data_IF_115465723748
#
_entry.id   IF_115465723748
#
_cell.length_a   1.000
_cell.length_b   1.000
_cell.length_c   1.000
_cell.angle_alpha   90.00
_cell.angle_beta   90.00
_cell.angle_gamma   90.00
#
_symmetry.space_group_name_H-M   'P 1'
#
loop_
_entity.id
_entity.type
_entity.pdbx_description
1 polymer ?
#
# COMPACT_ATOMS: atom_id res chain seq x y z
N UNK A 1 5.19 -2.88 -45.17
CA UNK A 1 4.49 -2.22 -44.44
C UNK A 1 5.31 -1.65 -43.56
N UNK A 2 5.40 0.19 -43.58
CA UNK A 2 5.80 1.06 -42.75
C UNK A 2 5.78 0.59 -41.20
N UNK A 3 6.53 0.05 -40.44
CA UNK A 3 6.46 0.16 -39.11
C UNK A 3 6.56 1.70 -38.39
N UNK A 4 5.30 1.49 -37.89
CA UNK A 4 5.04 3.27 -36.83
C UNK A 4 5.87 3.28 -35.82
N UNK A 5 6.95 3.08 -35.85
CA UNK A 5 7.75 3.37 -34.68
C UNK A 5 6.91 3.89 -33.42
N UNK A 6 6.87 3.35 -32.23
CA UNK A 6 5.54 3.49 -31.32
C UNK A 6 6.27 3.92 -29.77
N UNK A 7 6.36 5.79 -30.25
CA UNK A 7 7.58 6.28 -29.17
C UNK A 7 6.60 6.69 -27.67
N UNK A 8 6.67 5.75 -26.93
CA UNK A 8 6.36 6.01 -25.60
C UNK A 8 7.27 6.73 -24.63
N UNK A 9 6.60 8.11 -24.54
CA UNK A 9 7.40 8.96 -23.13
C UNK A 9 7.16 8.48 -22.10
N UNK A 10 8.25 7.99 -21.02
CA UNK A 10 7.69 7.77 -20.36
C UNK A 10 8.35 8.58 -19.03
N UNK A 11 7.33 9.36 -17.82
CA UNK A 11 8.00 10.20 -16.66
C UNK A 11 8.08 9.24 -15.37
N UNK A 12 9.13 8.95 -14.74
CA UNK A 12 9.18 8.28 -14.04
C UNK A 12 9.97 9.26 -12.62
N UNK A 13 8.91 9.03 -11.79
CA UNK A 13 10.16 9.68 -10.29
C UNK A 13 10.26 8.73 -9.33
N UNK A 14 11.52 8.56 -8.92
CA UNK A 14 11.90 7.64 -7.91
C UNK A 14 12.21 8.74 -6.31
N UNK A 15 12.18 8.16 -5.82
CA UNK A 15 12.68 8.22 -4.15
C UNK A 15 13.93 7.57 -3.70
N UNK A 16 14.25 8.18 -2.76
CA UNK A 16 15.73 7.32 -2.49
C UNK A 16 15.01 5.63 -1.46
N UNK A 17 13.90 5.92 -1.13
CA UNK A 17 13.74 4.22 -0.35
C UNK A 17 12.99 3.47 -1.20
N UNK A 18 12.86 3.67 -2.38
CA UNK A 18 13.04 2.78 -3.46
C UNK A 18 13.86 2.78 -4.72
N UNK A 19 15.10 1.39 -4.40
CA UNK A 19 15.41 1.43 -5.43
C UNK A 19 14.39 0.36 -6.61
N UNK A 20 14.62 0.47 -7.71
CA UNK A 20 14.11 -0.35 -8.91
C UNK A 20 14.30 -1.06 -9.14
N UNK A 21 14.05 -2.00 -8.29
CA UNK A 21 14.83 -3.79 -9.01
C UNK A 21 14.32 -4.31 -10.19
N UNK A 22 14.72 -4.70 -10.81
CA UNK A 22 14.06 -5.72 -11.93
C UNK A 22 13.12 -6.82 -11.29
N UNK A 23 12.26 -7.30 -11.80
CA UNK A 23 11.64 -8.36 -11.77
C UNK A 23 11.55 -9.72 -12.46
N UNK A 24 11.48 -10.43 -12.10
CA UNK A 24 11.05 -12.25 -12.41
C UNK A 24 10.07 -12.25 -13.38
N UNK A 25 9.71 -12.71 -15.09
CA UNK A 25 8.65 -12.77 -15.84
C UNK A 25 7.65 -12.90 -14.94
N UNK A 26 7.87 -14.43 -13.75
CA UNK A 26 6.65 -14.34 -13.12
C UNK A 26 6.06 -12.99 -12.05
N UNK A 27 6.86 -12.38 -11.22
CA UNK A 27 6.04 -11.45 -10.88
C UNK A 27 5.65 -10.09 -12.03
N UNK A 28 6.31 -10.12 -12.75
CA UNK A 28 5.43 -9.39 -14.59
C UNK A 28 4.31 -9.70 -14.42
N UNK A 29 3.89 -10.95 -14.71
CA UNK A 29 2.76 -12.12 -14.54
C UNK A 29 1.65 -11.73 -13.66
N UNK A 30 2.40 -12.10 -12.41
CA UNK A 30 1.22 -11.71 -11.76
C UNK A 30 1.05 -10.32 -11.05
N UNK A 31 1.54 -9.41 -11.60
CA UNK A 31 0.76 -7.76 -12.04
C UNK A 31 0.44 -7.78 -12.95
N UNK A 32 0.49 -8.38 -13.72
CA UNK A 32 -0.78 -8.37 -15.03
C UNK A 32 -1.82 -9.05 -14.96
N UNK A 33 -1.96 -9.98 -13.90
CA UNK A 33 -3.08 -10.59 -13.40
C UNK A 33 -3.84 -9.34 -12.48
N UNK A 34 -3.25 -8.84 -11.50
CA UNK A 34 -3.47 -7.76 -11.04
C UNK A 34 -3.99 -6.36 -11.53
N UNK A 35 -3.30 -6.23 -12.65
CA UNK A 35 -4.01 -5.23 -13.63
C UNK A 35 -5.64 -5.41 -13.70
N UNK A 36 -5.70 -6.71 -13.87
CA UNK A 36 -7.13 -7.04 -14.24
C UNK A 36 -8.44 -7.10 -13.23
N UNK A 37 -7.50 -7.08 -11.96
CA UNK A 37 -8.91 -6.43 -10.70
C UNK A 37 -8.71 -5.37 -10.12
N UNK A 38 -10.27 -4.64 -9.93
CA UNK A 38 -10.27 -3.33 -9.96
C UNK A 38 -11.55 -3.62 -8.55
N UNK A 39 -10.76 -4.46 -7.17
CA UNK A 39 -11.64 -4.59 -5.91
C UNK A 39 -10.36 -3.43 -5.03
N UNK A 40 -11.01 -3.05 -3.85
CA UNK A 40 -10.47 -2.70 -2.55
C UNK A 40 -10.35 -3.12 -1.44
N UNK A 41 -9.27 -3.36 -0.55
CA UNK A 41 -9.80 -3.87 0.84
C UNK A 41 -8.56 -3.19 1.60
N UNK A 42 -9.71 -2.30 3.03
CA UNK A 42 -8.71 -1.72 4.01
C UNK A 42 -8.85 -2.55 5.56
N UNK A 43 -7.77 -3.07 5.64
CA UNK A 43 -7.89 -3.22 7.15
C UNK A 43 -7.40 -2.25 8.22
N UNK A 44 -7.69 -2.47 9.31
CA UNK A 44 -7.96 -1.32 10.63
C UNK A 44 -7.85 -2.22 11.83
N UNK A 45 -6.41 -1.44 12.10
CA UNK A 45 -6.43 -1.84 13.98
C UNK A 45 -5.78 -0.48 14.77
N UNK A 46 -5.03 -0.87 15.82
CA UNK A 46 -4.66 0.39 16.81
C UNK A 46 -3.34 0.25 16.33
N UNK A 47 -2.23 -0.60 16.08
CA UNK A 47 -0.75 -0.34 15.90
C UNK A 47 0.07 -1.35 15.09
N UNK A 48 1.05 -0.72 14.95
CA UNK A 48 2.10 -1.96 14.01
C UNK A 48 1.87 -3.04 14.70
N UNK A 49 1.96 -4.29 13.96
CA UNK A 49 1.34 -5.50 14.88
C UNK A 49 -0.11 -6.03 14.82
N UNK A 50 -0.79 -5.13 14.77
CA UNK A 50 -2.08 -5.47 15.20
C UNK A 50 -2.71 -6.92 14.18
N UNK A 51 -2.13 -5.96 12.84
CA UNK A 51 -2.64 -6.59 11.41
C UNK A 51 -2.44 -8.17 11.11
N UNK A 52 -3.24 -8.91 10.60
CA UNK A 52 -3.22 -9.72 10.19
C UNK A 52 -2.54 -10.14 9.06
N UNK A 53 -1.03 -9.97 8.89
CA UNK A 53 -0.11 -10.38 7.64
C UNK A 53 -0.77 -11.22 6.63
N UNK A 54 -1.40 -12.42 6.90
CA UNK A 54 -1.72 -13.89 5.76
C UNK A 54 -3.12 -13.02 5.66
N UNK A 55 -3.62 -12.13 6.05
CA UNK A 55 -5.26 -11.96 5.29
C UNK A 55 -5.02 -10.03 4.60
N UNK A 56 -3.79 -9.54 4.86
CA UNK A 56 -3.48 -8.51 3.82
C UNK A 56 -2.50 -9.14 2.54
N UNK A 57 -1.81 -10.32 2.93
CA UNK A 57 -0.61 -10.76 1.75
C UNK A 57 -1.67 -11.62 0.57
N UNK A 58 -3.11 -12.43 1.10
CA UNK A 58 -4.08 -13.23 0.77
C UNK A 58 -4.36 -12.29 -0.02
N UNK A 59 -5.44 -10.78 0.29
CA UNK A 59 -6.17 -9.95 -0.67
C UNK A 59 -4.99 -9.18 -1.67
N UNK A 60 -3.70 -8.83 -1.10
CA UNK A 60 -2.57 -8.21 -2.18
C UNK A 60 -1.99 -9.07 -3.19
N UNK A 61 -2.41 -10.54 -3.08
CA UNK A 61 -1.16 -11.71 -3.62
C UNK A 61 -2.07 -12.51 -4.59
N UNK A 62 -3.30 -12.95 -3.63
CA UNK A 62 -3.98 -14.09 -4.19
C UNK A 62 -5.33 -13.66 -5.28
N UNK A 63 -6.15 -12.75 -4.21
CA UNK A 63 -7.49 -12.32 -4.83
C UNK A 63 -6.71 -10.99 -5.82
N UNK A 64 -5.49 -10.55 -5.55
CA UNK A 64 -4.98 -9.57 -6.33
C UNK A 64 -6.05 -7.74 -6.19
N UNK A 65 -6.24 -7.59 -5.20
CA UNK A 65 -6.72 -7.13 -4.47
C UNK A 65 -5.86 -5.61 -4.27
N UNK A 66 -6.37 -4.28 -4.31
CA UNK A 66 -5.66 -3.15 -3.58
C UNK A 66 -5.65 -3.23 -2.12
N UNK A 67 -4.87 -3.97 -1.93
CA UNK A 67 -5.00 -3.93 -0.05
C UNK A 67 -4.24 -3.25 0.69
N UNK A 68 -4.92 -2.41 1.60
CA UNK A 68 -4.11 -1.71 2.50
C UNK A 68 -4.38 -1.56 4.10
N UNK A 69 -3.67 -1.32 4.89
CA UNK A 69 -3.66 -1.28 6.23
C UNK A 69 -3.74 0.08 6.82
N UNK A 70 -4.45 0.20 7.71
CA UNK A 70 -4.73 1.37 8.53
C UNK A 70 -4.29 1.39 10.07
N UNK A 71 -3.37 1.62 10.78
CA UNK A 71 -2.59 1.50 12.08
C UNK A 71 -3.02 3.30 12.42
N UNK A 72 -4.16 3.03 13.75
CA UNK A 72 -4.45 4.04 13.96
C UNK A 72 -3.54 4.92 14.63
N UNK A 73 -2.10 4.20 15.05
CA UNK A 73 -1.04 4.76 15.89
C UNK A 73 -0.04 4.19 15.15
N UNK A 74 1.34 4.70 15.70
CA UNK A 74 2.50 4.86 15.37
C UNK A 74 3.30 3.25 16.13
N UNK A 75 2.44 3.14 17.41
CA UNK A 75 3.00 1.98 18.11
C UNK A 75 4.24 3.02 19.11
N UNK A 76 3.96 4.30 19.89
CA UNK A 76 4.76 4.76 19.90
C UNK A 76 5.22 4.30 21.58
N UNK A 77 3.85 3.82 22.63
CA UNK A 77 3.68 3.48 23.65
C UNK A 77 4.18 1.85 23.82
N UNK A 78 4.18 1.24 23.23
CA UNK A 78 5.05 -0.24 23.08
C UNK A 78 6.11 -0.19 23.89
N UNK A 79 6.48 -1.70 24.01
CA UNK A 79 7.74 -2.12 24.48
C UNK A 79 8.21 -2.71 23.18
N UNK A 80 10.11 -2.49 23.34
CA UNK A 80 11.09 -2.66 23.27
C UNK A 80 11.92 -3.58 23.23
N UNK A 81 11.61 -4.73 22.69
CA UNK A 81 12.60 -6.35 23.15
C UNK A 81 13.79 -6.03 22.51
N UNK A 82 14.44 -5.36 21.73
CA UNK A 82 15.59 -5.58 21.19
C UNK A 82 16.25 -3.97 21.21
N UNK A 83 15.96 -3.00 21.68
CA UNK A 83 16.40 -2.15 22.01
C UNK A 83 16.32 -0.65 23.06
N UNK A 84 16.74 0.29 23.25
CA UNK A 84 16.60 1.13 24.50
C UNK A 84 15.25 2.22 24.25
N UNK A 85 14.98 2.31 22.84
CA UNK A 85 14.16 3.51 22.08
C UNK A 85 12.99 3.18 22.63
N UNK A 86 12.64 4.41 23.06
CA UNK A 86 10.97 4.08 23.81
C UNK A 86 10.19 5.70 23.60
N UNK A 87 8.83 5.52 23.47
CA UNK A 87 8.07 6.69 22.34
C UNK A 87 8.35 7.19 20.77
N UNK A 88 8.29 8.63 21.02
CA UNK A 88 8.50 8.68 19.64
C UNK A 88 9.62 8.14 18.69
N UNK A 89 10.83 7.69 19.67
CA UNK A 89 12.13 7.12 18.67
C UNK A 89 11.56 5.26 18.61
N UNK A 90 10.69 4.77 18.72
CA UNK A 90 10.07 3.92 18.90
C UNK A 90 9.31 3.65 18.08
N UNK A 91 8.00 4.73 18.08
CA UNK A 91 6.96 4.89 16.87
C UNK A 91 8.10 4.61 15.48
N UNK A 92 9.07 5.45 14.96
CA UNK A 92 10.01 5.41 14.02
C UNK A 92 10.21 4.32 13.85
N UNK A 93 10.93 3.43 14.77
CA UNK A 93 11.34 2.09 14.44
C UNK A 93 10.04 1.16 13.95
N UNK A 94 9.14 1.59 14.74
CA UNK A 94 7.79 0.40 14.28
C UNK A 94 6.93 1.15 12.83
N UNK A 95 7.34 2.43 12.33
CA UNK A 95 7.22 2.67 11.49
C UNK A 95 7.57 1.76 10.10
N UNK A 96 8.57 1.99 10.35
CA UNK A 96 9.99 1.00 9.86
C UNK A 96 9.71 0.08 9.54
N UNK A 97 9.63 -0.84 10.41
CA UNK A 97 9.26 -2.29 10.72
C UNK A 97 7.62 -2.66 9.68
N UNK A 98 7.09 -1.83 10.02
CA UNK A 98 5.62 -1.75 9.59
C UNK A 98 5.19 -1.39 7.53
N UNK A 99 6.54 -0.97 7.50
CA UNK A 99 6.65 -0.55 6.22
C UNK A 99 7.77 -1.66 5.41
N UNK A 100 8.41 -1.96 6.33
CA UNK A 100 8.89 -3.45 5.99
C UNK A 100 7.95 -4.81 5.52
N UNK A 101 7.47 -4.79 6.63
CA UNK A 101 5.87 -5.88 6.37
C UNK A 101 5.22 -5.53 5.13
N UNK A 102 5.17 -4.09 4.90
CA UNK A 102 3.76 -3.73 3.57
C UNK A 102 5.12 -4.53 2.41
N UNK A 103 6.01 -4.29 2.71
CA UNK A 103 7.19 -4.29 0.88
C UNK A 103 6.90 -5.99 0.86
N UNK A 104 6.43 -7.07 1.86
CA UNK A 104 7.22 -8.13 1.76
C UNK A 104 5.66 -8.94 1.13
N UNK A 105 4.48 -8.30 1.69
CA UNK A 105 2.97 -8.53 1.76
C UNK A 105 2.32 -7.89 0.14
N UNK A 106 3.19 -7.09 0.04
CA UNK A 106 2.48 -5.86 -0.99
C UNK A 106 1.14 -5.24 -0.93
N UNK A 107 1.04 -4.96 0.49
CA UNK A 107 0.12 -3.80 1.43
C UNK A 107 0.47 -2.75 1.02
N UNK A 108 -0.34 -1.70 1.42
CA UNK A 108 -0.35 -0.18 1.44
C UNK A 108 -0.68 0.13 2.68
N UNK A 109 0.49 1.14 3.01
CA UNK A 109 -0.03 1.49 4.58
C UNK A 109 -0.25 3.22 4.72
N UNK A 110 -1.00 2.80 5.85
CA UNK A 110 -1.52 4.49 6.21
C UNK A 110 -1.76 4.12 7.79
N UNK A 111 -1.67 5.76 8.53
CA UNK A 111 -1.77 6.01 9.71
C UNK A 111 -2.36 7.45 9.95
N UNK A 112 -3.06 7.30 11.40
CA UNK A 112 -3.86 8.64 11.74
C UNK A 112 -2.83 9.19 12.51
N UNK A 113 -2.98 10.15 12.93
CA UNK A 113 -2.25 11.70 13.97
C UNK A 113 -2.17 10.83 15.52
N UNK A 114 -3.29 9.63 15.69
CA UNK A 114 -3.16 9.29 17.00
C UNK A 114 -1.75 8.71 17.69
N UNK A 115 -1.59 9.24 19.00
CA UNK A 115 -0.78 8.49 19.73
C UNK A 115 -0.86 7.47 20.81
N UNK A 116 -0.51 6.44 20.65
CA UNK A 116 0.18 4.98 21.52
C UNK A 116 0.72 5.84 22.76
N UNK A 117 -0.45 6.20 23.54
CA UNK A 117 0.41 6.98 25.04
C UNK A 117 0.42 5.61 25.83
N UNK A 118 0.24 4.48 25.28
CA UNK A 118 0.27 3.25 26.17
C UNK A 118 -0.82 2.43 26.79
N UNK A 119 -0.83 2.18 27.75
CA UNK A 119 -2.38 0.40 28.24
C UNK A 119 -3.06 1.43 28.32
N UNK A 120 -4.55 1.39 28.07
CA UNK A 120 -5.39 1.74 28.27
C UNK A 120 -6.37 0.72 28.53
N UNK A 121 -7.23 0.67 29.38
CA UNK A 121 -8.32 -0.46 30.11
C UNK A 121 -9.07 -0.28 28.97
N UNK A 122 -10.16 0.89 28.55
CA UNK A 122 -11.14 0.98 28.46
C UNK A 122 -11.55 2.02 27.03
N UNK A 123 -12.64 2.04 25.90
CA UNK A 123 -12.41 2.50 24.84
C UNK A 123 -12.66 4.29 25.13
N UNK A 124 -13.74 4.90 25.70
CA UNK A 124 -13.94 5.93 26.80
C UNK A 124 -12.63 6.53 27.48
N UNK A 125 -12.00 5.83 27.65
CA UNK A 125 -10.43 6.80 28.25
C UNK A 125 -9.58 6.99 26.89
N UNK A 126 -9.53 5.91 26.17
CA UNK A 126 -8.50 6.17 25.08
C UNK A 126 -9.41 7.11 23.85
N UNK A 127 -10.76 7.44 23.72
CA UNK A 127 -11.31 8.04 22.49
C UNK A 127 -11.35 9.29 23.22
N UNK A 128 -11.10 10.01 24.54
CA UNK A 128 -11.00 11.25 25.76
C UNK A 128 -9.64 11.57 25.22
N UNK A 129 -8.53 10.55 25.41
CA UNK A 129 -7.20 11.21 25.03
C UNK A 129 -6.90 11.42 23.76
N UNK A 130 -7.61 10.86 22.46
CA UNK A 130 -6.98 10.67 21.41
C UNK A 130 -7.92 12.13 20.43
N UNK A 131 -8.86 12.98 21.12
CA UNK A 131 -9.95 13.25 20.51
C UNK A 131 -10.49 12.21 19.38
N UNK A 132 -11.78 12.07 20.08
CA UNK A 132 -12.18 10.98 18.98
C UNK A 132 -12.77 11.84 17.61
N UNK A 133 -13.13 12.73 17.49
CA UNK A 133 -13.53 14.23 16.24
C UNK A 133 -12.75 13.89 15.54
N UNK A 134 -11.38 14.26 16.48
CA UNK A 134 -10.33 14.59 14.97
C UNK A 134 -9.71 13.28 14.38
N UNK A 135 -9.57 12.04 15.36
CA UNK A 135 -9.50 10.98 14.84
C UNK A 135 -10.04 9.97 13.84
N UNK A 136 -11.66 10.31 13.92
CA UNK A 136 -12.95 9.73 13.36
C UNK A 136 -12.70 10.61 11.77
N UNK A 137 -12.62 12.11 12.21
CA UNK A 137 -12.27 12.96 10.71
C UNK A 137 -11.05 12.21 10.09
N UNK A 138 -9.87 11.14 10.26
CA UNK A 138 -9.19 11.10 9.78
C UNK A 138 -9.34 9.42 8.93
N UNK A 139 -10.11 9.08 10.07
CA UNK A 139 -10.73 7.27 9.42
C UNK A 139 -11.25 8.09 8.25
N UNK A 140 -12.05 8.46 8.13
CA UNK A 140 -13.31 8.91 7.47
C UNK A 140 -12.57 9.76 5.95
N UNK A 141 -11.81 10.41 6.45
CA UNK A 141 -10.69 10.88 5.32
C UNK A 141 -9.70 9.59 4.52
N UNK A 142 -9.34 8.73 4.88
CA UNK A 142 -8.67 7.28 4.48
C UNK A 142 -9.83 6.59 3.52
N UNK A 143 -10.41 6.28 4.20
CA UNK A 143 -11.86 5.77 3.84
C UNK A 143 -12.70 6.40 2.16
N UNK A 144 -12.55 7.71 2.48
CA UNK A 144 -12.69 8.43 1.21
C UNK A 144 -11.86 8.52 -0.13
N UNK A 145 -10.04 8.75 0.75
CA UNK A 145 -9.30 8.87 -0.07
C UNK A 145 -8.88 7.71 -0.42
N UNK A 146 -8.85 6.21 -0.13
CA UNK A 146 -8.57 5.56 -0.27
C UNK A 146 -9.62 4.46 -1.13
N UNK A 147 -10.97 4.90 -1.29
CA UNK A 147 -12.51 4.22 -1.75
C UNK A 147 -12.21 2.64 -0.96
N UNK A 148 -12.07 2.33 -0.22
CA UNK A 148 -11.99 0.97 -0.36
C UNK A 148 -13.69 0.42 -0.55
N UNK A 149 -13.82 -1.40 -0.97
CA UNK A 149 -14.83 -1.99 -1.53
C UNK A 149 -15.06 -2.72 -0.09
N UNK A 150 -14.42 -3.39 0.63
CA UNK A 150 -14.72 -4.00 1.62
C UNK A 150 -13.60 -3.04 2.75
N UNK A 151 -14.17 -3.39 4.01
CA UNK A 151 -13.37 -2.87 5.56
C UNK A 151 -12.97 -3.90 6.40
N UNK A 152 -12.20 -4.48 7.15
CA UNK A 152 -11.83 -5.57 7.98
C UNK A 152 -11.37 -5.10 9.50
N UNK A 153 -12.11 -5.33 10.28
CA UNK A 153 -11.53 -4.80 11.74
C UNK A 153 -10.57 -5.65 12.16
N UNK A 154 -9.37 -5.68 12.64
CA UNK A 154 -8.82 -6.27 13.86
C UNK A 154 -9.90 -7.07 14.75
N UNK A 155 -10.34 -5.70 15.45
CA UNK A 155 -11.10 -6.24 17.00
C UNK A 155 -12.13 -5.71 16.78
N UNK A 156 -13.66 -6.02 17.88
CA UNK A 156 -14.50 -5.87 18.07
C UNK A 156 -14.79 -5.09 19.25
N UNK A 157 -15.77 -4.21 18.33
CA UNK A 157 -16.27 -3.06 18.61
C UNK A 157 -17.61 -3.22 19.95
N UNK A 158 -18.21 -4.64 19.82
CA UNK A 158 -19.19 -4.86 21.00
C UNK A 158 -18.53 -5.57 22.41
N UNK A 159 -17.08 -5.19 22.51
CA UNK A 159 -16.29 -6.03 24.01
C UNK A 159 -15.58 -5.10 24.72
N UNK A 160 -16.17 -3.86 24.61
CA UNK A 160 -15.14 -2.99 25.06
C UNK A 160 -15.03 -2.77 27.01
N UNK A 161 -13.66 -2.82 27.26
CA UNK A 161 -13.17 -3.31 29.13
C UNK A 161 -12.23 -5.09 28.83
N UNK A 162 -12.69 -5.80 27.77
CA UNK A 162 -12.33 -6.95 27.70
C UNK A 162 -10.69 -7.07 26.04
N UNK A 163 -10.35 -6.01 25.79
CA UNK A 163 -9.13 -5.90 25.17
C UNK A 163 -8.94 -4.64 25.47
N UNK A 164 -7.38 -4.22 24.79
CA UNK A 164 -6.89 -2.81 25.66
C UNK A 164 -7.89 -2.05 24.70
N UNK A 165 -8.04 -0.96 25.26
CA UNK A 165 -8.71 0.29 25.04
C UNK A 165 -8.77 0.53 23.44
N UNK A 166 -6.92 0.53 23.04
CA UNK A 166 -6.88 1.46 21.76
C UNK A 166 -7.57 0.22 20.64
N UNK A 167 -7.51 -0.89 20.80
CA UNK A 167 -7.92 -2.08 20.32
C UNK A 167 -9.41 -1.92 20.15
N UNK A 168 -10.79 -1.92 21.12
CA UNK A 168 -11.78 -1.42 20.74
C UNK A 168 -11.91 -0.17 20.34
N UNK A 169 -11.46 0.78 20.73
CA UNK A 169 -11.55 2.55 19.97
C UNK A 169 -11.21 2.54 18.62
N UNK A 170 -10.08 1.38 18.31
CA UNK A 170 -10.05 1.21 16.61
C UNK A 170 -11.12 1.19 15.76
N UNK A 171 -11.81 -0.69 16.81
CA UNK A 171 -13.28 -1.12 16.05
C UNK A 171 -14.42 -0.15 15.75
N UNK A 172 -14.12 0.96 16.97
CA UNK A 172 -15.54 1.59 16.97
C UNK A 172 -15.29 3.15 15.87
N UNK A 173 -14.04 3.58 16.08
CA UNK A 173 -14.11 4.40 14.94
C UNK A 173 -14.50 4.36 13.33
N UNK A 174 -13.42 2.95 12.82
CA UNK A 174 -13.67 2.34 12.02
C UNK A 174 -15.22 1.80 11.15
N UNK A 175 -15.92 1.37 12.37
CA UNK A 175 -17.60 1.28 12.06
C UNK A 175 -18.75 2.33 12.14
N UNK A 176 -18.21 3.85 12.77
CA UNK A 176 -18.86 4.77 13.23
C UNK A 176 -18.30 5.39 11.11
N UNK A 177 -17.07 5.45 11.16
CA UNK A 177 -16.42 6.08 9.68
C UNK A 177 -17.31 5.72 8.68
N UNK A 178 -17.19 3.90 8.47
CA UNK A 178 -18.36 3.21 7.68
C UNK A 178 -19.65 3.80 7.41
N UNK A 179 -20.70 4.51 8.53
CA UNK A 179 -21.76 4.86 8.15
C UNK A 179 -21.33 6.80 7.84
N UNK A 180 -20.58 7.20 7.88
CA UNK A 180 -19.97 8.47 7.89
C UNK A 180 -18.95 9.16 6.75
N UNK A 181 -18.58 7.43 6.08
CA UNK A 181 -17.73 8.02 4.65
C UNK A 181 -18.54 8.38 4.00
N UNK A 182 -20.06 8.14 3.36
CA UNK A 182 -20.79 8.11 1.98
C UNK A 182 -21.85 9.83 2.76
N UNK A 183 -21.80 10.39 3.81
CA UNK A 183 -22.36 11.64 4.50
C UNK A 183 -21.66 12.88 4.35
N UNK A 184 -22.29 13.17 3.19
CA UNK A 184 -22.33 15.10 2.63
C UNK A 184 -21.76 16.14 3.63
N UNK A 185 -22.44 15.97 4.85
CA UNK A 185 -22.41 16.85 6.05
C UNK A 185 -21.45 16.61 6.95
N UNK A 186 -20.95 14.89 6.75
CA UNK A 186 -19.86 14.70 7.88
C UNK A 186 -18.38 15.06 7.04
N UNK A 187 -17.68 16.05 8.21
CA UNK A 187 -16.06 16.38 7.35
C UNK A 187 -16.43 17.17 5.84
N UNK A 188 -17.23 18.07 5.80
CA UNK A 188 -17.40 18.44 4.03
C UNK A 188 -16.08 19.25 3.61
N UNK A 189 -15.30 19.59 4.59
CA UNK A 189 -14.00 19.93 4.04
C UNK A 189 -13.04 19.27 2.84
N UNK A 190 -13.84 17.71 3.57
CA UNK A 190 -12.93 16.43 2.57
C UNK A 190 -13.31 16.46 1.27
N UNK A 191 -14.70 17.29 1.30
CA UNK A 191 -15.40 16.59 0.12
C UNK A 191 -14.84 17.19 -1.55
N UNK A 192 -14.12 18.64 -1.63
CA UNK A 192 -13.57 18.83 -2.30
C UNK A 192 -12.93 17.91 -3.05
N UNK A 193 -11.70 17.24 -2.54
CA UNK A 193 -10.79 16.69 -2.73
C UNK A 193 -10.98 15.39 -3.01
N UNK A 194 -11.88 14.36 -2.20
CA UNK A 194 -12.17 12.84 -2.25
C UNK A 194 -13.82 12.31 -2.67
N UNK A 195 -14.31 13.33 -2.52
CA UNK A 195 -15.66 12.68 -2.70
C UNK A 195 -16.43 12.38 -1.35
N UNK A 196 -17.62 11.90 -1.52
CA UNK A 196 -18.22 10.80 -0.71
C UNK A 196 -17.75 9.26 -1.38
N UNK A 197 -17.74 8.38 -0.41
CA UNK A 197 -17.28 6.94 -0.80
C UNK A 197 -18.59 5.77 0.77
N UNK A 198 -18.80 5.06 -0.06
CA UNK A 198 -19.76 3.40 0.53
C UNK A 198 -18.85 2.60 0.33
N UNK A 199 -18.14 2.05 1.74
CA UNK A 199 -17.77 0.95 1.01
C UNK A 199 -18.60 -0.05 1.17
N UNK A 200 -18.95 -0.87 0.57
CA UNK A 200 -19.98 -2.44 0.37
C UNK A 200 -20.03 -3.19 1.57
N UNK A 201 -19.01 -3.28 2.14
CA UNK A 201 -18.83 -3.99 3.31
C UNK A 201 -18.05 -4.09 4.53
N UNK A 202 -18.58 -4.17 5.83
CA UNK A 202 -17.78 -4.23 6.82
C UNK A 202 -17.41 -5.29 7.69
N UNK A 203 -16.21 -5.80 7.95
CA UNK A 203 -16.13 -7.16 8.35
C UNK A 203 -15.70 -7.18 9.72
N UNK A 204 -15.71 -8.38 10.96
CA UNK A 204 -14.86 -8.18 11.96
C UNK A 204 -13.65 -9.72 11.65
N UNK A 205 -12.56 -9.34 11.39
CA UNK A 205 -11.91 -10.92 11.80
C UNK A 205 -11.35 -11.35 13.08
N UNK A 206 -12.26 -12.60 13.05
CA UNK A 206 -12.76 -12.78 13.99
C UNK A 206 -11.56 -14.65 15.12
N UNK A 207 -11.63 -14.83 15.37
CA UNK A 207 -10.78 -16.15 15.77
C UNK A 207 -11.50 -16.97 16.89
N UNK A 208 -10.82 -18.20 17.25
CA UNK A 208 -11.42 -18.88 18.43
C UNK A 208 -10.91 -18.22 20.01
N UNK A 209 -9.90 -17.13 19.65
CA UNK A 209 -9.26 -16.39 20.82
C UNK A 209 -10.49 -15.78 21.24
N UNK A 210 -11.70 -14.87 20.71
CA UNK A 210 -12.33 -13.77 20.99
C UNK A 210 -13.57 -14.61 21.60
N UNK A 211 -14.15 -16.05 21.46
CA UNK A 211 -14.30 -16.93 22.04
C UNK A 211 -14.39 -17.37 23.46
N UNK A 212 -13.18 -17.61 23.83
CA UNK A 212 -12.46 -17.63 24.78
C UNK A 212 -11.82 -18.74 24.93
N UNK A 213 -12.18 -20.07 23.99
CA UNK A 213 -11.58 -21.48 23.91
C UNK A 213 -12.17 -21.75 22.35
N UNK A 214 -11.44 -22.80 21.48
CA UNK A 214 -11.34 -23.96 20.08
C UNK A 214 -13.04 -24.42 20.57
N UNK A 215 -13.26 -24.86 21.63
CA UNK A 215 -14.15 -25.50 22.00
C UNK A 215 -15.00 -24.75 21.70
N UNK A 216 -15.38 -23.53 22.54
CA UNK A 216 -16.62 -22.53 22.17
C UNK A 216 -16.64 -21.78 21.01
N UNK A 217 -15.38 -21.78 19.76
CA UNK A 217 -16.00 -21.65 19.08
C UNK A 217 -16.35 -22.39 17.22
N UNK A 218 -15.82 -23.61 18.06
CA UNK A 218 -16.81 -24.76 17.27
C UNK A 218 -18.30 -25.22 17.47
N UNK A 219 -18.54 -24.96 18.70
CA UNK A 219 -19.98 -24.85 18.80
C UNK A 219 -20.87 -23.59 18.74
N UNK A 220 -20.23 -22.53 18.31
CA UNK A 220 -20.69 -21.09 17.89
C UNK A 220 -21.78 -21.40 16.69
N UNK A 221 -22.45 -20.04 17.08
CA UNK A 221 -23.90 -19.75 15.43
C UNK A 221 -22.24 -19.28 14.75
N UNK A 222 -22.03 -19.96 13.35
CA UNK A 222 -21.38 -19.07 12.63
C UNK A 222 -21.90 -19.08 11.27
N UNK A 223 -23.10 -18.34 11.44
CA UNK A 223 -23.99 -18.47 10.01
C UNK A 223 -24.02 -16.63 9.62
N UNK A 224 -23.27 -15.55 10.38
CA UNK A 224 -22.44 -14.46 9.56
C UNK A 224 -21.52 -14.96 9.48
N UNK A 225 -20.43 -15.64 9.67
CA UNK A 225 -18.63 -15.98 9.56
C UNK A 225 -18.79 -16.29 7.89
N UNK A 226 -18.10 -15.78 6.98
CA UNK A 226 -17.57 -16.19 6.27
C UNK A 226 -15.84 -16.83 6.62
N UNK A 227 -15.81 -17.92 6.17
CA UNK A 227 -14.61 -18.87 5.90
C UNK A 227 -14.05 -18.51 4.72
N UNK A 228 -12.71 -17.46 4.90
CA UNK A 228 -11.60 -18.10 3.80
C UNK A 228 -10.42 -18.78 3.78
N UNK A 229 -9.77 -19.71 2.68
CA UNK A 229 -9.13 -20.35 2.87
C UNK A 229 -8.25 -19.40 2.17
N UNK A 230 -6.65 -19.47 3.23
CA UNK A 230 -5.81 -18.45 3.21
C UNK A 230 -4.37 -19.35 3.17
N UNK A 231 -4.55 -20.64 3.06
CA UNK A 231 -3.63 -21.55 2.98
C UNK A 231 -2.52 -21.71 1.58
N UNK A 232 -3.08 -20.64 0.50
CA UNK A 232 -2.99 -21.54 -0.79
C UNK A 232 -1.74 -20.90 -0.91
N UNK A 233 -1.18 -21.85 -2.26
CA UNK A 233 -0.08 -21.93 -2.85
C UNK A 233 0.36 -21.41 -4.28
N UNK A 234 1.15 -20.53 -4.58
CA UNK A 234 1.18 -19.88 -5.86
C UNK A 234 2.15 -20.70 -6.47
N UNK A 235 2.01 -21.27 -7.56
CA UNK A 235 2.92 -22.28 -8.37
C UNK A 235 3.95 -21.81 -9.22
N UNK A 236 3.59 -20.07 -9.54
CA UNK A 236 4.73 -19.47 -10.12
C UNK A 236 5.35 -19.15 -9.63
N UNK A 237 5.31 -19.14 -8.00
CA UNK A 237 6.59 -18.11 -7.52
C UNK A 237 6.87 -19.09 -6.86
N UNK A 238 6.62 -20.23 -6.07
CA UNK A 238 7.08 -21.28 -5.45
C UNK A 238 6.84 -20.94 -4.20
N UNK A 239 5.81 -19.83 -3.74
CA UNK A 239 5.79 -19.31 -2.78
C UNK A 239 4.42 -19.71 -2.20
N UNK A 240 4.27 -20.15 -0.78
CA UNK A 240 2.73 -20.02 0.33
C UNK A 240 2.39 -18.50 0.71
N UNK A 241 1.36 -18.63 0.60
CA UNK A 241 0.38 -17.18 1.77
C UNK A 241 0.95 -17.16 2.77
N UNK A 242 1.25 -18.40 3.64
CA UNK A 242 1.77 -18.56 4.89
C UNK A 242 3.15 -18.32 4.99
N UNK A 243 4.22 -18.58 3.95
CA UNK A 243 5.34 -17.85 4.06
C UNK A 243 5.55 -16.70 3.74
N UNK A 244 5.11 -15.70 3.09
CA UNK A 244 4.43 -14.27 2.96
C UNK A 244 4.31 -13.92 4.11
N UNK A 245 3.26 -14.27 4.56
CA UNK A 245 2.40 -13.97 5.40
C UNK A 245 3.59 -13.88 7.23
N UNK A 246 4.30 -15.11 7.41
CA UNK A 246 5.40 -15.34 7.95
C UNK A 246 6.62 -13.91 8.39
N UNK A 247 6.93 -13.76 6.95
CA UNK A 247 7.94 -12.86 6.26
C UNK A 247 7.91 -11.83 6.72
N UNK A 248 6.72 -11.66 6.75
CA UNK A 248 5.96 -9.88 6.73
C UNK A 248 5.95 -9.90 8.05
N UNK A 249 5.04 -10.61 8.93
CA UNK A 249 5.05 -10.62 10.50
C UNK A 249 6.26 -10.80 11.54
N UNK A 250 7.23 -11.08 10.86
CA UNK A 250 8.70 -11.10 11.47
C UNK A 250 9.68 -10.14 11.19
N UNK A 251 9.05 -8.96 10.32
CA UNK A 251 9.73 -7.59 10.58
C UNK A 251 9.40 -7.04 11.97
N UNK A 252 8.18 -7.03 12.22
CA UNK A 252 7.87 -6.55 13.52
C UNK A 252 9.00 -6.86 14.88
N UNK A 253 10.70 -6.48 14.66
CA UNK A 253 11.47 -7.06 15.64
C UNK A 253 11.66 -6.56 16.60
N UNK A 254 11.19 -5.22 16.84
CA UNK A 254 11.46 -5.07 18.23
C UNK A 254 10.29 -4.95 19.30
N UNK A 255 9.29 -6.21 18.33
CA UNK A 255 8.20 -6.58 19.06
C UNK A 255 8.19 -7.93 19.53
N UNK A 256 9.25 -8.37 19.04
CA UNK A 256 9.83 -9.80 19.08
C UNK A 256 9.23 -10.55 17.87
N UNK A 257 8.69 -10.25 17.54
CA UNK A 257 7.95 -11.51 16.62
C UNK A 257 9.22 -12.35 15.48
N UNK A 258 9.04 -13.31 15.70
CA UNK A 258 9.91 -14.37 14.40
C UNK A 258 9.00 -15.51 14.13
N UNK A 259 8.32 -15.49 13.35
CA UNK A 259 6.84 -16.80 13.04
C UNK A 259 7.84 -17.65 11.63
N UNK A 260 7.50 -18.76 12.35
CA UNK A 260 7.58 -19.85 11.34
C UNK A 260 6.07 -19.91 10.26
N UNK A 261 6.58 -20.32 9.49
CA UNK A 261 5.34 -20.07 8.65
C UNK A 261 4.48 -21.77 8.62
N UNK A 262 3.29 -21.45 8.67
CA UNK A 262 2.16 -22.79 9.13
C UNK A 262 1.92 -23.62 7.33
N UNK A 263 2.27 -25.11 7.48
CA UNK A 263 1.88 -25.17 6.14
C UNK A 263 1.17 -25.97 5.89
N UNK A 264 0.72 -26.22 4.89
CA UNK A 264 -0.90 -26.67 4.10
C UNK A 264 -2.19 -25.88 4.42
N UNK A 265 -3.20 -26.39 4.57
CA UNK A 265 -4.44 -25.21 4.61
C UNK A 265 -4.80 -24.32 6.02
N UNK A 266 -4.71 -23.23 5.70
CA UNK A 266 -4.96 -22.52 6.91
C UNK A 266 -6.60 -21.84 6.65
N UNK A 267 -7.50 -21.66 7.47
CA UNK A 267 -9.12 -20.93 7.26
C UNK A 267 -9.03 -19.75 8.43
N UNK A 268 -8.97 -18.69 7.83
CA UNK A 268 -9.53 -17.03 8.26
C UNK A 268 -10.69 -17.08 8.39
N UNK A 269 -11.32 -16.64 9.50
CA UNK A 269 -12.74 -16.03 9.85
C UNK A 269 -13.15 -14.58 9.80
N UNK A 270 -14.08 -14.07 9.28
CA UNK A 270 -14.19 -12.75 9.12
C UNK A 270 -15.94 -12.55 9.37
N UNK A 271 -16.35 -12.01 10.09
CA UNK A 271 -17.95 -11.61 10.77
C UNK A 271 -18.39 -10.51 10.11
N UNK A 272 -19.95 -10.57 9.83
CA UNK A 272 -20.08 -9.12 8.45
C UNK A 272 -20.67 -8.44 9.54
N UNK A 273 -20.40 -7.20 9.75
CA UNK A 273 -20.83 -6.20 10.79
C UNK A 273 -21.46 -5.18 10.09
N UNK A 274 -21.47 -4.97 9.01
CA UNK A 274 -21.79 -3.97 8.44
C UNK A 274 -21.87 -4.42 6.84
N UNK A 275 -23.02 -3.58 6.02
CA UNK A 275 -23.54 -4.00 4.97
C UNK A 275 -24.14 -5.34 4.28
N UNK A 276 -24.39 -5.76 3.36
CA UNK A 276 -24.96 -7.18 2.93
C UNK A 276 -23.81 -8.22 2.96
N UNK A 277 -24.52 -9.32 3.42
CA UNK A 277 -23.68 -10.31 3.73
C UNK A 277 -23.81 -10.96 2.59
N UNK A 278 -22.34 -11.73 1.74
CA UNK A 278 -22.10 -12.16 0.69
C UNK A 278 -23.24 -13.78 0.32
N UNK A 279 -23.48 -14.17 -0.59
CA UNK A 279 -24.49 -15.39 -0.76
C UNK A 279 -22.99 -16.82 -0.52
N UNK A 280 -21.63 -16.57 -0.60
CA UNK A 280 -20.44 -17.21 -0.45
C UNK A 280 -19.49 -16.71 0.55
N UNK A 281 -18.76 -17.80 0.39
CA UNK A 281 -17.35 -16.96 1.55
C UNK A 281 -16.32 -16.15 0.45
N UNK A 282 -16.96 -15.37 -0.80
CA UNK A 282 -15.56 -14.56 -1.09
C UNK A 282 -16.51 -13.17 -0.90
N UNK A 283 -15.27 -12.25 -0.18
CA UNK A 283 -15.93 -11.05 0.62
C UNK A 283 -16.46 -10.14 -0.49
N UNK A 284 -16.34 -10.43 -1.94
CA UNK A 284 -16.33 -9.65 -2.90
C UNK A 284 -17.31 -9.79 -3.98
N UNK A 285 -18.43 -11.23 -3.32
CA UNK A 285 -19.13 -11.56 -4.18
C UNK A 285 -20.37 -10.51 -4.18
N UNK A 286 -20.49 -10.23 -5.31
CA UNK A 286 -21.33 -9.27 -6.19
C UNK A 286 -21.32 -7.55 -6.46
N UNK A 287 -19.49 -7.48 -5.79
CA UNK A 287 -19.04 -6.31 -6.27
C UNK A 287 -18.45 -6.32 -7.19
N UNK A 288 -18.70 -5.38 -8.00
CA UNK A 288 -18.10 -4.83 -9.80
C UNK A 288 -16.23 -4.86 -9.70
N UNK A 289 -15.62 -5.96 -9.54
CA UNK A 289 -14.06 -5.89 -9.77
C UNK A 289 -13.84 -5.99 -10.73
N UNK A 290 -14.13 -5.58 -11.99
CA UNK A 290 -13.53 -5.96 -13.40
C UNK A 290 -13.80 -4.23 -14.02
N UNK A 291 -13.27 -4.38 -15.09
CA UNK A 291 -12.62 -3.19 -16.01
C UNK A 291 -14.37 -1.94 -16.28
N UNK A 292 -15.28 -3.23 -15.74
CA UNK A 292 -16.82 -2.55 -16.44
C UNK A 292 -16.82 -1.52 -15.35
N UNK A 293 -16.65 -1.60 -14.22
CA UNK A 293 -16.90 -0.98 -13.33
C UNK A 293 -16.11 0.70 -13.77
N UNK A 294 -15.84 0.91 -14.32
CA UNK A 294 -15.37 2.15 -15.32
C UNK A 294 -15.68 2.49 -16.34
N UNK A 295 -16.67 3.73 -16.48
CA UNK A 295 -17.36 3.73 -17.39
C UNK A 295 -16.25 3.96 -18.96
N UNK A 296 -16.64 3.33 -19.89
CA UNK A 296 -15.98 2.86 -20.98
C UNK A 296 -14.48 1.99 -20.74
N UNK A 297 -14.45 1.79 -19.78
CA UNK A 297 -13.58 0.53 -19.29
C UNK A 297 -13.69 -0.82 -19.96
N UNK A 298 -14.45 -1.68 -20.00
CA UNK A 298 -14.56 -2.85 -20.91
C UNK A 298 -13.72 -3.36 -22.17
N UNK A 299 -13.34 -2.35 -22.94
CA UNK A 299 -12.68 -2.42 -23.95
C UNK A 299 -11.12 -2.75 -23.11
N UNK A 300 -10.79 -1.71 -22.31
CA UNK A 300 -9.82 -1.73 -21.45
C UNK A 300 -9.43 -3.50 -21.10
N UNK A 301 -10.49 -3.77 -20.58
CA UNK A 301 -10.32 -4.94 -19.91
C UNK A 301 -9.97 -6.42 -20.44
N UNK A 302 -10.30 -6.18 -22.14
CA UNK A 302 -10.43 -7.18 -22.99
C UNK A 302 -8.87 -7.21 -23.61
N UNK A 303 -8.47 -6.29 -23.14
CA UNK A 303 -6.89 -5.81 -23.97
C UNK A 303 -5.74 -6.61 -22.81
N UNK A 304 -6.19 -6.21 -21.41
CA UNK A 304 -5.39 -7.07 -20.37
C UNK A 304 -5.63 -8.15 -20.26
N UNK A 305 -6.68 -8.95 -20.61
CA UNK A 305 -7.18 -10.42 -20.57
C UNK A 305 -6.02 -10.82 -21.92
N UNK A 306 -6.27 -9.90 -23.55
CA UNK A 306 -5.03 -11.03 -24.05
C UNK A 306 -4.02 -10.97 -23.95
N UNK A 307 -3.23 -9.59 -23.03
CA UNK A 307 -2.12 -9.42 -22.50
C UNK A 307 -1.48 -10.81 -21.65
N UNK A 308 -2.76 -10.89 -20.60
CA UNK A 308 -2.05 -12.15 -19.72
C UNK A 308 -2.27 -13.60 -20.72
N UNK A 309 -3.33 -13.44 -21.72
CA UNK A 309 -2.90 -15.01 -22.37
C UNK A 309 -1.93 -15.21 -23.46
N UNK A 310 -1.51 -14.05 -23.89
CA UNK A 310 0.13 -13.97 -24.81
C UNK A 310 1.21 -13.64 -24.23
N UNK A 311 1.07 -13.87 -22.53
CA UNK A 311 2.43 -13.44 -22.20
C UNK A 311 3.53 -14.59 -22.31
N UNK A 312 4.63 -14.12 -22.85
CA UNK A 312 5.67 -14.57 -23.05
C UNK A 312 7.16 -14.22 -21.97
N UNK A 313 7.13 -15.83 -20.91
CA UNK A 313 7.96 -15.68 -19.59
C UNK A 313 9.21 -15.88 -19.96
N UNK A 314 9.60 -16.19 -21.23
CA UNK A 314 11.04 -16.23 -21.96
C UNK A 314 11.25 -14.58 -22.40
N UNK A 315 10.36 -13.69 -22.63
CA UNK A 315 10.31 -12.93 -23.44
C UNK A 315 9.55 -11.74 -22.92
N UNK A 316 9.30 -11.39 -21.98
CA UNK A 316 8.20 -10.79 -21.36
C UNK A 316 8.12 -9.27 -22.27
N UNK A 317 9.12 -8.66 -22.92
CA UNK A 317 9.15 -7.14 -23.53
C UNK A 317 8.78 -7.76 -24.87
N UNK A 318 7.98 -8.70 -25.29
CA UNK A 318 6.83 -8.92 -26.67
C UNK A 318 5.75 -8.22 -26.33
N UNK A 319 5.49 -8.08 -24.66
CA UNK A 319 4.09 -7.35 -24.27
C UNK A 319 4.04 -6.14 -24.15
N UNK A 320 5.36 -5.20 -24.78
CA UNK A 320 5.17 -3.89 -24.35
C UNK A 320 4.31 -2.78 -24.99
N UNK A 321 4.37 -3.13 -26.60
CA UNK A 321 3.22 -3.05 -27.43
C UNK A 321 1.84 -2.75 -27.28
N UNK A 322 1.69 -4.03 -26.77
CA UNK A 322 0.26 -4.32 -25.91
C UNK A 322 -0.41 -3.50 -24.26
N UNK A 323 0.87 -3.46 -23.62
CA UNK A 323 1.32 -2.52 -22.51
C UNK A 323 0.76 -1.00 -23.12
N UNK A 324 1.41 -0.16 -24.01
CA UNK A 324 1.52 0.77 -24.00
C UNK A 324 0.17 0.90 -24.72
N UNK A 325 -0.46 0.30 -25.33
CA UNK A 325 -2.05 0.41 -25.86
C UNK A 325 -2.88 0.19 -24.65
N UNK A 326 -2.42 -0.35 -23.90
CA UNK A 326 -3.08 -0.04 -22.88
C UNK A 326 -3.22 0.75 -21.52
N UNK A 327 -1.94 1.30 -21.81
CA UNK A 327 -1.78 2.76 -21.22
C UNK A 327 -2.43 3.68 -21.66
N UNK A 328 -2.47 4.15 -23.21
CA UNK A 328 -3.08 4.91 -23.71
C UNK A 328 -4.72 4.86 -23.93
N UNK A 329 -5.19 3.27 -23.36
CA UNK A 329 -6.85 3.13 -23.61
C UNK A 329 -7.03 3.60 -21.99
N UNK A 330 -5.99 3.57 -20.93
CA UNK A 330 -6.54 4.23 -19.68
C UNK A 330 -6.55 5.51 -19.93
N UNK A 331 -5.58 6.19 -20.36
CA UNK A 331 -5.60 7.55 -20.52
C UNK A 331 -7.16 8.73 -20.93
N UNK A 332 -7.67 7.91 -21.98
CA UNK A 332 -8.59 8.40 -22.36
C UNK A 332 -10.09 8.24 -21.44
N UNK A 333 -9.99 7.36 -20.32
CA UNK A 333 -11.19 7.05 -19.38
C UNK A 333 -11.48 8.17 -18.64
N UNK A 334 -12.50 8.38 -17.92
CA UNK A 334 -12.96 9.62 -17.41
C UNK A 334 -12.09 9.36 -16.18
N UNK A 335 -11.41 10.68 -15.06
CA UNK A 335 -10.97 10.85 -14.16
C UNK A 335 -11.39 9.98 -12.58
N UNK A 336 -10.76 9.19 -12.32
CA UNK A 336 -11.37 8.11 -11.37
C UNK A 336 -9.95 7.85 -10.21
N UNK A 337 -9.88 7.37 -9.14
CA UNK A 337 -9.03 6.75 -8.56
C UNK A 337 -8.34 5.62 -9.21
N UNK A 338 -9.13 4.46 -9.57
CA UNK A 338 -9.14 3.57 -10.39
C UNK A 338 -8.22 3.91 -11.85
N UNK A 339 -8.77 4.75 -12.01
CA UNK A 339 -7.86 5.82 -13.35
C UNK A 339 -6.21 5.81 -12.94
N UNK A 340 -6.46 6.41 -12.31
CA UNK A 340 -4.83 6.71 -11.72
C UNK A 340 -3.87 5.42 -11.35
N UNK A 341 -4.62 4.50 -10.39
CA UNK A 341 -4.37 3.09 -9.81
C UNK A 341 -3.16 2.82 -11.13
N UNK A 342 -4.51 2.15 -12.17
CA UNK A 342 -4.14 1.75 -12.89
C UNK A 342 -3.08 1.89 -13.85
N UNK A 343 -3.18 3.52 -14.41
CA UNK A 343 -2.19 4.29 -15.13
C UNK A 343 -0.37 4.02 -14.46
N UNK A 344 -0.59 3.84 -12.93
CA UNK A 344 0.81 3.33 -12.46
C UNK A 344 1.17 2.37 -12.71
N UNK A 345 0.16 1.14 -11.86
CA UNK A 345 0.47 -0.39 -12.77
C UNK A 345 0.71 -0.67 -13.76
N UNK A 346 0.19 0.35 -15.21
CA UNK A 346 0.66 -0.24 -16.27
C UNK A 346 1.84 0.32 -16.70
N UNK A 347 2.50 1.78 -16.14
CA UNK A 347 3.65 2.04 -16.31
C UNK A 347 4.71 1.28 -15.63
N UNK A 348 4.53 0.73 -14.44
CA UNK A 348 5.60 -0.40 -13.75
C UNK A 348 5.26 -1.17 -14.88
N UNK A 349 4.41 -2.13 -15.24
CA UNK A 349 4.27 -2.94 -16.16
C UNK A 349 5.73 -2.85 -17.22
N UNK A 350 4.98 -1.50 -18.06
CA UNK A 350 5.95 -1.16 -18.77
C UNK A 350 7.48 -1.29 -18.92
N UNK A 351 7.77 -1.12 -17.63
CA UNK A 351 9.26 -0.80 -17.62
C UNK A 351 9.82 -2.09 -17.26
N UNK A 352 9.44 -2.81 -16.41
CA UNK A 352 9.21 -4.10 -15.82
C UNK A 352 9.81 -5.17 -16.75
N UNK A 353 8.67 -5.18 -18.27
CA UNK A 353 8.82 -6.00 -19.32
C UNK A 353 10.11 -5.25 -20.31
N UNK A 354 10.27 -3.73 -20.01
CA UNK A 354 11.63 -3.17 -20.81
C UNK A 354 12.58 -3.90 -20.26
N UNK A 355 12.29 -4.22 -19.10
CA UNK A 355 14.01 -4.66 -18.57
C UNK A 355 14.62 -3.50 -17.97
N UNK A 356 14.27 -2.49 -17.21
CA UNK A 356 14.91 -1.01 -17.19
C UNK A 356 14.98 -1.05 -15.61
N UNK A 357 16.46 -1.30 -14.84
CA UNK A 357 16.61 -0.48 -13.69
C UNK A 357 16.88 0.71 -13.81
N UNK A 358 16.78 1.14 -12.80
CA UNK A 358 17.08 2.80 -12.54
C UNK A 358 17.46 3.04 -10.71
N UNK A 359 18.24 3.35 -10.96
CA UNK A 359 19.13 3.62 -9.02
C UNK A 359 19.61 5.19 -8.65
N UNK A 360 19.48 5.55 -7.89
CA UNK A 360 20.49 7.21 -7.63
C UNK A 360 21.04 6.78 -6.06
N UNK A 361 22.17 7.12 -5.98
CA UNK A 361 22.69 6.99 -4.66
C UNK A 361 23.07 8.48 -4.13
N UNK A 362 22.97 8.86 -2.93
CA UNK A 362 23.29 9.90 -2.31
C UNK A 362 25.01 9.18 -1.70
N UNK A 363 26.08 10.43 -1.68
CA UNK A 363 27.45 9.84 -1.89
C UNK A 363 27.89 9.58 -0.18
N UNK A 364 26.62 9.84 0.33
CA UNK A 364 26.39 9.66 1.97
C UNK A 364 24.86 9.95 2.56
N UNK A 365 24.57 9.12 3.65
CA UNK A 365 23.91 9.14 4.06
C UNK A 365 22.78 10.55 4.78
N UNK A 366 23.62 11.48 4.86
CA UNK A 366 23.23 12.16 6.21
C UNK A 366 24.08 13.90 5.06
N UNK A 367 23.56 15.10 5.34
CA UNK A 367 24.29 16.57 4.94
C UNK A 367 23.75 17.25 5.98
N UNK A 368 24.89 18.72 5.71
CA UNK A 368 24.34 19.83 6.45
C UNK A 368 23.73 20.55 5.75
N UNK A 369 22.48 21.54 6.12
CA UNK A 369 21.87 22.66 5.33
C UNK A 369 22.70 23.38 4.23
N UNK A 370 22.59 23.85 3.35
CA UNK A 370 23.03 24.45 2.41
C UNK A 370 24.25 23.93 1.71
N UNK A 371 24.66 22.71 2.30
CA UNK A 371 26.08 21.97 1.37
C UNK A 371 25.84 21.35 0.55
N UNK A 372 26.50 21.24 -0.65
CA UNK A 372 26.64 20.24 -1.70
C UNK A 372 26.88 18.52 -1.61
N UNK A 373 25.70 18.42 -1.82
CA UNK A 373 25.38 16.79 -1.80
C UNK A 373 25.96 15.99 -3.28
N UNK A 374 26.41 14.86 -3.54
CA UNK A 374 26.40 14.22 -5.03
C UNK A 374 25.33 13.11 -4.54
N UNK A 375 24.56 13.41 -6.03
CA UNK A 375 24.22 12.23 -6.39
C UNK A 375 24.45 11.61 -7.46
N UNK A 376 24.56 10.13 -7.51
CA UNK A 376 25.20 9.51 -8.78
C UNK A 376 23.77 8.74 -9.32
N UNK A 377 23.26 8.75 -10.18
CA UNK A 377 22.54 8.41 -11.22
C UNK A 377 23.14 7.24 -12.15
N UNK A 378 22.06 5.79 -11.56
CA UNK A 378 22.82 4.67 -12.73
C UNK A 378 21.25 3.62 -13.38
N UNK A 379 21.62 3.59 -15.00
CA UNK A 379 20.44 3.12 -15.27
C UNK A 379 21.00 1.98 -15.89
N UNK A 380 20.19 0.91 -16.41
CA UNK A 380 20.72 0.16 -17.14
C UNK A 380 18.98 -0.83 -18.02
N UNK A 381 19.37 -1.54 -19.20
CA UNK A 381 18.38 -2.07 -19.42
C UNK A 381 18.21 -3.32 -19.90
N UNK A 382 17.56 -4.19 -19.79
CA UNK A 382 18.29 -5.91 -19.93
C UNK A 382 17.71 -6.24 -21.55
N UNK A 383 16.36 -5.61 -21.85
CA UNK A 383 15.71 -5.94 -23.36
C UNK A 383 16.73 -5.38 -24.40
N UNK A 384 16.64 -5.89 -25.53
CA UNK A 384 17.36 -5.61 -26.79
C UNK A 384 16.93 -4.69 -27.69
N UNK A 385 15.23 -3.72 -26.78
CA UNK A 385 14.89 -2.56 -27.35
C UNK A 385 15.66 -1.31 -27.44
N UNK A 386 15.15 -0.73 -28.29
CA UNK A 386 15.71 0.75 -28.50
C UNK A 386 15.05 1.68 -27.42
N UNK A 387 15.99 2.06 -26.62
CA UNK A 387 15.28 2.41 -25.53
C UNK A 387 15.98 4.23 -25.23
N UNK A 388 15.72 5.39 -25.38
CA UNK A 388 16.52 6.49 -25.11
C UNK A 388 16.66 7.11 -23.83
N UNK A 389 17.53 7.44 -22.97
CA UNK A 389 16.99 8.35 -21.73
C UNK A 389 17.51 9.70 -22.40
N UNK A 390 15.44 10.28 -22.65
CA UNK A 390 15.92 11.67 -22.59
C UNK A 390 16.49 13.03 -21.64
N UNK A 391 16.12 12.67 -20.99
CA UNK A 391 16.09 13.74 -19.75
C UNK A 391 16.47 13.45 -18.12
N UNK A 392 17.38 13.71 -17.25
CA UNK A 392 17.26 13.38 -15.71
C UNK A 392 17.00 14.59 -15.26
N UNK A 393 15.70 15.07 -14.36
CA UNK A 393 15.99 15.95 -13.59
C UNK A 393 15.98 15.38 -11.67
N UNK A 394 16.65 16.37 -11.01
CA UNK A 394 17.22 16.13 -9.79
C UNK A 394 16.69 17.19 -8.76
N UNK A 395 15.59 17.26 -8.76
CA UNK A 395 15.12 18.50 -7.69
C UNK A 395 14.83 19.45 -8.91
N UNK A 396 15.38 20.64 -8.97
CA UNK A 396 14.77 21.48 -9.86
C UNK A 396 16.13 21.42 -11.07
N UNK A 397 17.07 20.54 -10.68
CA UNK A 397 17.74 20.57 -11.83
C UNK A 397 18.00 19.58 -12.90
N UNK A 398 17.56 20.23 -14.54
CA UNK A 398 16.98 19.56 -15.45
C UNK A 398 18.14 19.06 -16.27
N UNK A 399 18.62 17.94 -16.96
CA UNK A 399 19.46 17.94 -17.89
C UNK A 399 19.20 17.10 -19.05
N UNK A 400 19.06 17.63 -20.47
CA UNK A 400 19.02 16.64 -21.14
C UNK A 400 19.86 16.27 -21.95
N UNK A 401 19.74 14.34 -21.94
CA UNK A 401 20.94 13.75 -22.58
C UNK A 401 20.63 12.97 -23.59
N UNK A 402 19.72 13.16 -23.73
CA UNK A 402 18.92 12.59 -25.44
C UNK A 402 20.30 11.10 -25.89
N UNK A 403 20.25 10.34 -24.48
CA UNK A 403 21.31 8.93 -24.91
C UNK A 403 20.18 7.84 -24.72
N UNK A 404 20.85 6.83 -26.50
CA UNK A 404 20.65 5.47 -26.15
C UNK A 404 20.83 4.70 -24.54
N UNK A 405 20.61 3.87 -24.14
CA UNK A 405 20.86 2.86 -23.30
C UNK A 405 21.01 1.35 -23.64
N UNK A 406 22.41 1.36 -23.97
CA UNK A 406 22.84 0.12 -24.46
C UNK A 406 22.49 -1.08 -23.85
N UNK A 407 22.33 -2.53 -24.24
CA UNK A 407 21.53 -3.53 -23.68
C UNK A 407 22.64 -4.04 -22.64
N UNK A 408 22.27 -4.50 -21.30
CA UNK A 408 23.42 -5.00 -19.96
C UNK A 408 24.37 -3.81 -20.22
N UNK A 409 24.51 -2.30 -20.36
CA UNK A 409 25.70 -1.03 -20.03
C UNK A 409 24.90 -0.15 -19.45
N UNK A 410 25.96 -0.30 -18.14
CA UNK A 410 25.40 0.87 -17.03
C UNK A 410 25.38 2.12 -17.48
N UNK A 411 24.34 3.45 -17.81
CA UNK A 411 24.83 4.21 -17.74
C UNK A 411 24.76 5.36 -16.31
N UNK A 412 25.95 6.17 -16.48
CA UNK A 412 26.22 6.68 -15.18
C UNK A 412 26.12 8.06 -15.17
N UNK A 413 26.10 8.89 -14.08
CA UNK A 413 26.24 9.98 -13.95
C UNK A 413 25.91 10.78 -12.88
N UNK A 414 26.68 11.88 -12.61
CA UNK A 414 26.64 12.47 -11.11
C UNK A 414 26.42 13.99 -11.36
N UNK A 415 25.28 14.58 -10.43
CA UNK A 415 24.55 15.87 -10.08
C UNK A 415 25.19 16.17 -8.83
N UNK A 416 25.41 17.33 -8.40
CA UNK A 416 25.46 18.32 -7.69
C UNK A 416 24.39 19.08 -7.24
N UNK A 417 23.60 18.55 -6.17
CA UNK A 417 22.44 19.61 -5.61
C UNK A 417 23.07 20.26 -4.16
N UNK A 418 21.95 21.25 -4.17
CA UNK A 418 22.29 21.90 -2.64
C UNK A 418 21.16 21.63 -2.02
N UNK A 419 21.61 21.00 -0.42
CA UNK A 419 20.70 20.74 0.33
C UNK A 419 19.52 21.76 0.49
N UNK A 420 18.41 21.04 0.73
CA UNK A 420 17.48 22.50 0.94
C UNK A 420 17.43 22.90 2.50
N UNK A 421 16.59 24.08 2.59
CA UNK A 421 17.31 24.70 3.71
C UNK A 421 16.10 24.62 4.92
N UNK A 422 15.88 22.91 4.94
CA UNK A 422 14.99 22.30 5.77
C UNK A 422 15.31 20.84 6.48
N UNK A 423 15.70 20.49 7.93
CA UNK A 423 16.46 19.63 8.34
C UNK A 423 14.97 18.15 7.89
N UNK A 424 15.50 17.65 7.22
CA UNK A 424 14.53 16.02 7.11
C UNK A 424 13.98 15.46 8.72
N UNK A 425 12.81 15.34 8.98
CA UNK A 425 12.17 14.83 10.17
C UNK A 425 11.29 14.08 10.00
N UNK A 426 10.70 13.18 11.14
CA UNK A 426 9.20 12.90 10.66
C UNK A 426 8.33 14.00 10.50
N UNK A 427 7.23 13.80 10.00
CA UNK A 427 6.56 14.97 9.62
C UNK A 427 5.75 15.05 10.98
N UNK A 428 5.20 13.68 11.63
CA UNK A 428 4.61 13.98 12.66
C UNK A 428 5.20 14.27 13.71
N UNK A 429 6.79 14.21 14.04
CA UNK A 429 7.59 15.00 15.13
C UNK A 429 8.07 16.46 14.80
N UNK A 430 7.57 16.98 13.79
CA UNK A 430 7.97 18.49 13.85
C UNK A 430 7.60 19.52 14.89
N UNK A 431 6.65 18.92 15.54
CA UNK A 431 5.82 19.89 16.35
C UNK A 431 5.18 18.91 17.70
N UNK A 432 5.27 19.44 18.39
CA UNK A 432 5.04 19.07 19.87
C UNK A 432 3.38 18.74 19.93
N UNK A 433 3.16 17.43 20.05
CA UNK A 433 1.60 17.19 20.11
C UNK A 433 1.21 17.37 21.26
N UNK A 434 -0.36 16.61 21.42
CA UNK A 434 -1.21 16.25 22.94
C UNK A 434 -0.45 15.11 23.41
N UNK A 435 -1.02 14.68 24.35
CA UNK A 435 -1.02 13.09 24.88
C UNK A 435 -1.65 12.04 23.95
N UNK A 436 -2.66 12.34 23.24
CA UNK A 436 -3.17 11.25 22.38
C UNK A 436 -2.86 11.74 20.72
N UNK A 437 -2.78 12.89 20.80
CA UNK A 437 -2.63 12.99 19.24
C UNK A 437 -1.33 14.38 18.85
N UNK A 438 -0.47 13.69 17.80
CA UNK A 438 0.55 14.35 16.58
C UNK A 438 0.00 15.75 16.36
N UNK A 439 0.38 16.84 16.28
CA UNK A 439 0.66 17.85 15.67
C UNK A 439 0.76 17.96 14.07
N UNK A 440 0.06 17.81 12.89
CA UNK A 440 0.05 17.66 11.64
C UNK A 440 -0.16 19.43 11.32
N UNK A 441 0.72 20.32 10.73
CA UNK A 441 0.41 21.25 10.26
C UNK A 441 -0.11 21.18 8.42
N UNK A 442 0.77 20.34 7.75
CA UNK A 442 0.02 19.86 6.63
C UNK A 442 -0.60 18.55 6.59
N UNK A 443 -2.12 19.06 6.34
CA UNK A 443 -2.96 17.86 6.40
C UNK A 443 -3.25 17.06 4.91
N UNK A 444 -2.20 17.42 3.51
CA UNK A 444 -1.88 15.90 2.93
C UNK A 444 -1.36 15.15 3.31
N UNK A 445 -0.25 15.46 4.58
CA UNK A 445 0.63 14.33 4.87
C UNK A 445 0.10 13.40 5.83
N UNK A 446 -1.43 13.85 6.52
CA UNK A 446 -2.56 13.19 7.18
C UNK A 446 -2.47 12.03 6.48
N UNK A 447 -2.03 10.99 7.54
CA UNK A 447 -1.89 9.12 6.75
C UNK A 447 -0.88 8.76 5.82
N UNK A 448 0.20 9.23 5.64
CA UNK A 448 1.15 9.24 4.92
C UNK A 448 1.85 8.65 6.00
N UNK A 449 2.63 7.37 5.32
CA UNK A 449 3.75 6.43 6.68
C UNK A 449 4.80 7.46 6.80
N UNK A 450 5.56 7.91 5.62
CA UNK A 450 6.49 8.56 5.97
C UNK A 450 6.74 10.13 4.90
N UNK A 451 7.90 10.82 5.75
CA UNK A 451 7.70 12.29 5.16
C UNK A 451 8.14 12.01 3.46
N UNK A 452 7.25 12.70 2.44
CA UNK A 452 8.35 12.67 0.93
C UNK A 452 9.53 12.94 1.37
N UNK A 453 10.29 12.37 0.26
CA UNK A 453 11.70 12.19 0.34
C UNK A 453 11.92 13.98 -0.12
N UNK A 454 13.12 14.67 0.45
CA UNK A 454 13.38 15.93 -0.05
C UNK A 454 14.21 15.87 -1.21
N UNK A 455 14.52 14.70 -1.83
CA UNK A 455 15.23 14.58 -3.02
C UNK A 455 14.25 13.62 -4.00
N UNK A 456 13.84 14.33 -5.16
CA UNK A 456 13.61 13.33 -5.90
C UNK A 456 14.27 13.37 -7.35
N UNK A 457 14.03 12.29 -8.02
CA UNK A 457 14.81 11.91 -9.32
C UNK A 457 13.81 11.92 -10.74
N UNK A 458 13.73 12.43 -11.51
CA UNK A 458 13.02 11.94 -12.66
C UNK A 458 13.29 11.97 -14.04
N UNK A 459 12.73 10.68 -14.27
CA UNK A 459 13.70 10.47 -15.84
C UNK A 459 12.44 10.24 -16.60
N UNK A 460 13.27 10.54 -17.71
CA UNK A 460 12.28 10.83 -18.87
C UNK A 460 12.60 9.54 -20.25
N UNK A 461 11.90 8.80 -20.18
CA UNK A 461 12.36 7.50 -21.11
C UNK A 461 11.48 7.80 -22.61
N UNK A 462 12.39 7.47 -23.67
CA UNK A 462 11.35 7.14 -24.98
C UNK A 462 11.42 5.69 -24.89
N UNK A 463 10.83 4.56 -25.22
CA UNK A 463 10.56 3.29 -25.49
C UNK A 463 10.11 3.35 -27.02
N UNK A 464 10.96 2.66 -28.02
CA UNK A 464 10.48 2.61 -29.32
C UNK A 464 10.21 1.05 -29.81
#
# INVERSE_FOLDING_TARGET
MKNKALTFLLLIVLSPTKGYNQKSSTEIYNQLEKLNFLGSALYVAAHPDDENTALISYFSNHVNAHAAYLSLTRGDGGQNLIGTELRELLGVIRTEELMQARSIDNGNQYFTSAIDFGFSKHPDETLKIWDKEQILGEVVNRIRAFQPDIIVNRFDHRTPGKTHGHHTSSALLSKEAFGLSNNTDAYPEQLKEFGVWQPQRLFFNTSWWFYGSQEKFEKADKSNLLSLEIGVFNPLTGVSNSEIAASSRSSHKSQGFGSAPTLGSRTEYIEIIGGERPRSNDPFEGINTTWSRLERGSPVGKMVATAIESFDFKQPQKSLETLVNIHEAILKLPASLWKERKLEETKQLILDCAGIQMQFNAERPYGVLGEQLKITINAVQQSKLPIQLESVQVNSTLDLLDKPLETNTRFNKAFKITLANSISTPYWLLKKGSLGTFTIDNKDWIGKPQTPSPIQVKFQLNIA
#
